data_IF_942603020915
#
_entry.id   IF_942603020915
#
_cell.length_a   1.000
_cell.length_b   1.000
_cell.length_c   1.000
_cell.angle_alpha   90.00
_cell.angle_beta   90.00
_cell.angle_gamma   90.00
#
_symmetry.space_group_name_H-M   'P 1'
#
loop_
_entity.id
_entity.type
_entity.pdbx_description
1 polymer ?
#
# COMPACT_ATOMS: atom_id res chain seq x y z
N UNK A 1 2.45 26.76 97.43
CA UNK A 1 1.90 27.41 96.23
C UNK A 1 1.42 26.26 96.55
N UNK A 2 -0.17 25.56 96.34
CA UNK A 2 -1.90 26.46 95.33
C UNK A 2 -1.24 26.54 94.18
N UNK A 3 -2.19 26.01 93.18
CA UNK A 3 -3.46 25.54 92.98
C UNK A 3 -3.95 24.82 91.42
N UNK A 4 -5.51 23.83 92.25
CA UNK A 4 -6.22 23.69 91.57
C UNK A 4 -6.67 22.79 90.14
N UNK A 5 -7.58 21.75 90.01
CA UNK A 5 -8.60 21.01 89.19
C UNK A 5 -8.95 22.46 88.12
N UNK A 6 -9.49 21.38 86.72
CA UNK A 6 -10.55 21.40 86.28
C UNK A 6 -10.95 20.22 85.13
N UNK A 7 -11.99 19.65 85.41
CA UNK A 7 -12.59 18.85 84.26
C UNK A 7 -13.04 19.08 83.24
N UNK A 8 -13.00 18.11 82.02
CA UNK A 8 -14.07 18.80 81.14
C UNK A 8 -13.95 17.51 80.23
N UNK A 9 -15.72 16.73 80.71
CA UNK A 9 -16.20 15.95 79.55
C UNK A 9 -16.30 16.36 78.07
N UNK A 10 -15.94 15.89 76.96
CA UNK A 10 -16.72 16.29 75.82
C UNK A 10 -17.38 14.71 74.83
N UNK A 11 -18.30 14.41 74.50
CA UNK A 11 -19.20 13.84 73.88
C UNK A 11 -18.62 13.19 72.33
N UNK A 12 -18.74 11.98 72.12
CA UNK A 12 -19.58 11.09 71.47
C UNK A 12 -19.22 11.68 69.13
N UNK A 13 -18.20 10.23 68.87
CA UNK A 13 -19.31 10.12 67.73
C UNK A 13 -19.10 8.68 66.94
N UNK A 14 -19.84 7.68 66.82
CA UNK A 14 -20.33 6.42 66.14
C UNK A 14 -19.82 6.92 64.27
N UNK A 15 -19.00 6.34 64.22
CA UNK A 15 -18.71 5.92 62.37
C UNK A 15 -19.05 4.57 62.34
N UNK A 16 -20.26 4.24 61.66
CA UNK A 16 -21.06 3.24 60.90
C UNK A 16 -19.80 2.75 59.78
N UNK A 17 -19.32 1.79 59.77
CA UNK A 17 -18.59 1.17 58.76
C UNK A 17 -19.22 0.58 58.18
N UNK A 18 -19.40 1.07 56.58
CA UNK A 18 -19.96 0.45 55.39
C UNK A 18 -19.02 -1.22 54.83
N UNK A 19 -20.17 -1.98 54.56
CA UNK A 19 -19.13 -3.14 53.76
C UNK A 19 -19.13 -2.61 52.53
N UNK A 20 -17.68 -3.53 52.26
CA UNK A 20 -17.03 -3.00 50.74
C UNK A 20 -17.82 -4.37 50.33
N UNK A 21 -18.51 -4.48 49.37
CA UNK A 21 -18.61 -5.36 47.58
C UNK A 21 -17.70 -5.13 46.87
N UNK A 22 -16.98 -5.95 47.06
CA UNK A 22 -15.81 -5.91 45.93
C UNK A 22 -16.41 -6.96 44.24
N UNK A 23 -16.80 -5.91 43.65
CA UNK A 23 -16.79 -6.53 42.48
C UNK A 23 -15.84 -7.50 41.59
N UNK A 24 -16.54 -8.86 41.02
CA UNK A 24 -15.31 -9.95 40.70
C UNK A 24 -15.02 -9.15 39.26
N UNK A 25 -13.77 -9.10 38.99
CA UNK A 25 -13.11 -9.03 37.69
C UNK A 25 -13.63 -10.27 36.79
N UNK A 26 -14.82 -9.97 36.01
CA UNK A 26 -14.94 -10.63 34.81
C UNK A 26 -13.33 -10.54 33.83
N UNK A 27 -13.12 -11.51 33.48
CA UNK A 27 -11.97 -11.54 32.59
C UNK A 27 -12.52 -11.51 31.81
N UNK A 28 -12.84 -10.09 30.65
CA UNK A 28 -13.21 -10.31 28.83
C UNK A 28 -12.03 -10.40 28.55
N UNK A 29 -12.01 -12.03 28.49
CA UNK A 29 -10.77 -12.67 27.02
C UNK A 29 -11.03 -11.88 25.91
N UNK A 30 -10.57 -10.97 25.78
CA UNK A 30 -10.69 -9.92 24.06
C UNK A 30 -10.03 -10.97 23.36
N UNK A 31 -10.76 -11.70 22.52
CA UNK A 31 -10.28 -13.08 21.42
C UNK A 31 -10.08 -11.81 20.23
N UNK A 32 -9.12 -12.27 19.39
CA UNK A 32 -8.74 -11.74 18.49
C UNK A 32 -9.56 -11.06 17.15
N UNK A 33 -10.25 -10.72 17.00
CA UNK A 33 -11.13 -10.98 15.30
C UNK A 33 -10.48 -10.89 14.47
N UNK A 34 -10.40 -11.67 13.65
CA UNK A 34 -9.36 -12.37 12.43
C UNK A 34 -10.43 -11.53 11.49
N UNK A 35 -9.84 -10.38 11.07
CA UNK A 35 -10.42 -9.90 10.00
C UNK A 35 -8.99 -8.51 9.35
N UNK A 36 -8.19 -9.20 9.91
CA UNK A 36 -7.08 -8.18 9.09
C UNK A 36 -7.34 -8.87 7.79
N UNK A 37 -7.25 -8.36 6.35
CA UNK A 37 -6.53 -9.13 5.02
C UNK A 37 -5.71 -9.08 5.32
N UNK A 38 -4.38 -10.17 4.62
CA UNK A 38 -3.22 -10.16 4.67
C UNK A 38 -3.16 -9.21 4.04
N UNK A 39 -1.80 -8.69 4.93
CA UNK A 39 -0.77 -7.18 4.49
C UNK A 39 0.25 -7.45 3.47
N UNK A 40 -0.60 -7.09 2.07
CA UNK A 40 0.41 -7.53 0.91
C UNK A 40 1.47 -5.67 1.64
N UNK A 41 2.86 -5.87 0.69
CA UNK A 41 3.74 -5.67 0.55
C UNK A 41 4.54 -5.89 -0.53
N UNK A 42 4.80 -4.29 -1.26
CA UNK A 42 5.70 -3.86 -2.31
C UNK A 42 7.11 -3.95 -2.51
N UNK A 43 7.85 -4.64 -2.90
CA UNK A 43 9.52 -4.53 -2.87
C UNK A 43 10.05 -4.08 -4.29
N UNK A 44 11.03 -3.68 -4.14
CA UNK A 44 11.93 -3.59 -5.37
C UNK A 44 13.29 -4.32 -5.32
N UNK A 45 13.40 -5.25 -6.13
CA UNK A 45 14.36 -5.71 -5.88
C UNK A 45 15.51 -4.90 -7.32
N UNK A 46 16.30 -4.24 -6.69
CA UNK A 46 17.70 -3.15 -7.49
C UNK A 46 18.65 -3.82 -7.87
N UNK A 47 18.69 -4.86 -7.03
CA UNK A 47 20.21 -5.50 -7.08
C UNK A 47 20.28 -6.51 -8.24
N UNK A 48 18.91 -7.04 -8.87
CA UNK A 48 18.38 -8.27 -9.75
C UNK A 48 18.71 -7.05 -11.22
N UNK A 49 18.96 -8.23 -12.16
CA UNK A 49 19.09 -7.71 -13.47
C UNK A 49 17.96 -8.00 -14.25
N UNK A 50 17.22 -7.68 -15.27
CA UNK A 50 16.60 -6.23 -14.53
C UNK A 50 16.02 -5.78 -13.16
N UNK A 51 16.05 -4.56 -12.95
CA UNK A 51 15.42 -4.53 -11.29
C UNK A 51 14.14 -4.64 -11.49
N UNK A 52 13.34 -5.66 -10.73
CA UNK A 52 11.83 -5.84 -10.25
C UNK A 52 11.00 -5.27 -9.58
N UNK A 53 10.18 -4.54 -9.48
CA UNK A 53 8.58 -4.37 -8.61
C UNK A 53 7.92 -6.09 -8.28
N UNK A 54 8.40 -6.24 -7.26
CA UNK A 54 7.56 -7.78 -6.92
C UNK A 54 6.28 -6.91 -5.46
N UNK A 55 5.43 -7.98 -5.72
CA UNK A 55 4.41 -8.09 -4.54
C UNK A 55 4.33 -9.28 -3.67
N UNK A 56 4.09 -9.23 -2.37
CA UNK A 56 3.84 -10.72 -1.50
C UNK A 56 3.32 -10.21 -0.42
N UNK A 57 2.77 -11.61 -0.27
CA UNK A 57 1.80 -11.39 1.66
C UNK A 57 3.36 -11.73 2.91
N UNK A 58 3.70 -10.91 3.06
CA UNK A 58 4.75 -11.88 4.57
C UNK A 58 3.82 -13.32 5.09
N UNK A 59 5.29 -13.99 4.80
CA UNK A 59 4.91 -15.31 5.49
C UNK A 59 4.52 -16.13 5.06
N UNK A 60 3.98 -15.78 3.52
CA UNK A 60 4.07 -16.64 2.22
C UNK A 60 5.61 -16.93 1.46
N UNK A 61 5.93 -17.91 0.42
CA UNK A 61 7.23 -18.27 -0.01
C UNK A 61 6.72 -17.23 -1.38
N UNK A 62 5.60 -17.01 -2.26
CA UNK A 62 5.31 -16.57 -3.84
C UNK A 62 5.55 -14.93 -3.46
N UNK A 63 7.11 -14.54 -4.49
CA UNK A 63 7.01 -13.57 -4.80
C UNK A 63 6.42 -13.26 -6.37
N UNK A 64 5.71 -12.34 -6.15
CA UNK A 64 4.50 -11.84 -7.48
C UNK A 64 5.63 -10.48 -7.99
N UNK A 65 6.53 -11.02 -9.23
CA UNK A 65 6.67 -10.06 -9.97
C UNK A 65 5.63 -9.47 -10.84
N UNK A 66 5.38 -7.44 -10.70
CA UNK A 66 5.01 -6.56 -11.30
C UNK A 66 5.06 -6.19 -12.76
N UNK A 67 6.06 -5.51 -12.41
CA UNK A 67 7.20 -4.61 -13.66
C UNK A 67 8.68 -5.28 -13.31
N UNK A 68 9.15 -5.39 -14.42
CA UNK A 68 10.29 -6.02 -14.92
C UNK A 68 11.02 -4.53 -15.30
N UNK A 69 12.27 -3.75 -14.97
CA UNK A 69 12.50 -2.17 -15.37
C UNK A 69 13.65 -2.19 -16.47
N UNK A 70 13.51 -3.11 -17.39
CA UNK A 70 14.51 -3.07 -18.42
C UNK A 70 14.99 -1.75 -19.06
N UNK A 71 16.16 -1.06 -19.11
CA UNK A 71 16.54 0.33 -19.47
C UNK A 71 15.95 0.51 -20.74
N UNK A 72 15.36 -0.13 -21.58
CA UNK A 72 15.30 0.08 -22.91
C UNK A 72 13.76 0.54 -23.20
N UNK A 73 12.81 0.25 -22.04
CA UNK A 73 11.42 0.56 -21.54
C UNK A 73 11.68 1.99 -21.59
N UNK A 74 12.38 2.69 -20.22
CA UNK A 74 12.82 3.47 -19.82
C UNK A 74 13.01 4.71 -20.86
N UNK A 75 12.71 6.58 -20.11
CA UNK A 75 13.23 7.51 -20.91
C UNK A 75 14.26 7.65 -20.90
N UNK A 76 14.76 7.95 -22.04
CA UNK A 76 16.47 8.74 -21.69
C UNK A 76 17.01 9.19 -20.25
N UNK A 77 18.10 8.66 -19.60
CA UNK A 77 17.87 9.23 -18.51
C UNK A 77 17.32 9.05 -16.92
N UNK A 78 16.22 8.32 -17.15
CA UNK A 78 15.80 7.13 -16.18
C UNK A 78 16.93 6.36 -15.76
N UNK A 79 16.64 6.03 -14.25
CA UNK A 79 17.01 4.95 -13.67
C UNK A 79 16.07 3.63 -13.40
N UNK A 80 16.39 2.61 -14.00
CA UNK A 80 15.63 1.56 -13.66
C UNK A 80 15.58 0.94 -12.23
N UNK A 81 16.82 0.97 -11.66
CA UNK A 81 16.24 0.70 -9.53
C UNK A 81 15.90 1.59 -9.54
N UNK A 82 15.91 3.04 -9.49
CA UNK A 82 15.25 4.31 -9.19
C UNK A 82 13.57 4.58 -9.23
N UNK A 83 12.95 3.67 -10.63
CA UNK A 83 11.85 4.02 -11.09
C UNK A 83 11.50 2.72 -10.31
N UNK A 84 11.65 1.43 -10.09
CA UNK A 84 11.72 0.42 -9.46
C UNK A 84 10.86 0.49 -7.76
N UNK A 85 12.24 1.08 -7.40
CA UNK A 85 12.08 1.39 -5.93
C UNK A 85 10.59 2.87 -5.40
N UNK A 86 10.49 3.80 -6.99
CA UNK A 86 10.03 4.92 -6.94
C UNK A 86 8.26 4.14 -6.89
N UNK A 87 8.80 3.09 -8.04
CA UNK A 87 6.73 2.85 -8.02
C UNK A 87 6.35 1.46 -6.53
N UNK A 88 7.71 0.75 -6.46
CA UNK A 88 6.97 0.18 -5.31
C UNK A 88 7.20 1.06 -3.68
N UNK A 89 7.29 1.85 -3.55
CA UNK A 89 6.91 2.98 -2.72
C UNK A 89 5.54 3.72 -2.99
N UNK A 90 5.31 4.11 -4.20
CA UNK A 90 4.13 4.71 -4.28
C UNK A 90 2.72 3.29 -4.42
N UNK A 91 3.51 2.34 -4.74
CA UNK A 91 2.66 1.12 -4.76
C UNK A 91 2.44 0.71 -3.11
N UNK A 92 2.94 0.63 -2.12
CA UNK A 92 2.89 0.28 -1.08
C UNK A 92 2.11 1.53 -0.13
N UNK A 93 2.67 2.83 -0.42
CA UNK A 93 1.94 3.90 0.66
C UNK A 93 0.46 3.89 0.25
N UNK A 94 0.17 3.55 -1.42
CA UNK A 94 -1.60 3.88 -1.82
C UNK A 94 -2.16 2.28 -1.46
N UNK A 95 -1.57 0.94 -1.05
CA UNK A 95 -1.66 0.19 -0.38
C UNK A 95 -2.29 0.21 1.43
N UNK A 96 -1.30 1.09 2.22
CA UNK A 96 -1.79 1.65 3.43
C UNK A 96 -2.85 2.31 3.20
N UNK A 97 -3.18 3.32 2.52
CA UNK A 97 -4.25 3.96 2.75
C UNK A 97 -5.27 3.35 2.77
N UNK A 98 -5.13 1.86 2.09
CA UNK A 98 -6.25 1.08 2.46
C UNK A 98 -7.43 1.75 0.73
N UNK A 99 -6.56 2.07 -0.31
CA UNK A 99 -6.88 2.22 -1.30
C UNK A 99 -7.32 1.04 -2.02
N UNK A 100 -8.48 0.93 -3.20
CA UNK A 100 -8.09 0.45 -3.99
C UNK A 100 -8.10 0.76 -5.32
N UNK A 101 -6.77 0.84 -5.86
CA UNK A 101 -6.20 1.03 -7.32
C UNK A 101 -6.05 0.21 -8.24
N UNK A 102 -6.37 0.42 -9.39
CA UNK A 102 -6.03 -0.54 -10.65
C UNK A 102 -5.08 0.41 -11.35
N UNK A 103 -4.00 -0.52 -11.87
CA UNK A 103 -3.15 -0.10 -12.61
C UNK A 103 -3.32 0.36 -13.92
N UNK A 104 -3.87 1.57 -14.89
CA UNK A 104 -3.96 2.48 -16.03
C UNK A 104 -2.55 2.73 -16.82
N UNK A 105 -2.84 2.67 -18.06
CA UNK A 105 -1.86 3.52 -19.08
C UNK A 105 -3.15 4.21 -20.13
N UNK A 106 -2.00 5.83 -20.66
CA UNK A 106 -2.84 6.26 -21.29
C UNK A 106 -1.76 6.65 -22.38
N UNK A 107 -2.18 6.81 -23.53
CA UNK A 107 -1.38 7.45 -24.81
C UNK A 107 -1.07 8.49 -24.68
N UNK A 108 -0.20 9.88 -23.78
CA UNK A 108 -0.40 11.56 -24.23
C UNK A 108 0.90 12.34 -24.31
N UNK A 109 1.35 12.68 -25.00
CA UNK A 109 3.03 13.66 -24.94
C UNK A 109 3.59 12.75 -25.79
N UNK A 110 2.86 12.18 -26.62
CA UNK A 110 4.07 11.26 -27.34
C UNK A 110 4.70 10.11 -26.27
N UNK A 111 4.07 9.67 -25.75
CA UNK A 111 4.66 8.61 -24.72
C UNK A 111 3.28 7.70 -23.87
N UNK A 112 3.76 6.83 -23.39
CA UNK A 112 2.69 6.18 -22.32
C UNK A 112 2.98 6.55 -21.35
N UNK A 113 1.95 6.94 -20.52
CA UNK A 113 2.23 7.41 -18.85
C UNK A 113 1.41 5.71 -18.32
N UNK A 114 1.89 5.66 -17.61
CA UNK A 114 1.29 4.45 -16.38
C UNK A 114 0.76 5.13 -15.21
N UNK A 115 -0.43 4.64 -14.21
CA UNK A 115 -0.49 5.06 -13.22
C UNK A 115 -1.72 4.44 -12.34
N UNK A 116 -2.30 5.03 -11.28
CA UNK A 116 -3.20 3.73 -10.45
C UNK A 116 -4.36 4.85 -10.65
N UNK A 117 -5.64 4.20 -10.65
CA UNK A 117 -6.74 4.68 -10.71
C UNK A 117 -7.98 4.22 -9.59
N UNK A 118 -9.00 4.65 -9.67
CA UNK A 118 -9.84 3.96 -8.22
C UNK A 118 -11.05 3.09 -8.81
N UNK A 119 -11.22 3.40 -10.27
CA UNK A 119 -12.51 2.46 -10.55
C UNK A 119 -11.78 1.95 -12.36
N UNK A 120 -12.21 0.20 -12.33
CA UNK A 120 -12.46 0.19 -13.85
C UNK A 120 -12.79 0.90 -14.72
N UNK A 121 -11.95 0.60 -16.09
CA UNK A 121 -11.91 1.58 -17.04
C UNK A 121 -11.81 3.51 -17.35
N UNK A 122 -11.23 3.45 -16.26
CA UNK A 122 -10.40 5.08 -15.73
C UNK A 122 -8.81 4.99 -16.47
N UNK A 123 -8.45 5.74 -16.76
CA UNK A 123 -7.21 6.23 -17.62
C UNK A 123 -6.55 7.30 -16.66
N UNK A 124 -5.17 7.41 -17.47
CA UNK A 124 -4.37 8.41 -16.57
C UNK A 124 -4.81 9.77 -16.56
N UNK A 125 -5.92 10.19 -17.50
CA UNK A 125 -5.91 11.18 -17.34
C UNK A 125 -7.53 11.97 -16.62
N UNK A 126 -8.12 10.39 -15.44
CA UNK A 126 -8.95 10.50 -14.90
C UNK A 126 -8.41 11.42 -13.73
N UNK A 127 -9.06 12.56 -13.15
CA UNK A 127 -8.79 13.39 -11.35
C UNK A 127 -8.11 12.99 -10.33
N UNK A 128 -8.99 11.22 -10.18
CA UNK A 128 -8.03 10.39 -9.31
C UNK A 128 -6.98 9.69 -9.14
N UNK A 129 -6.44 9.82 -10.76
CA UNK A 129 -5.18 9.23 -11.18
C UNK A 129 -4.12 9.48 -10.56
N UNK A 130 -3.37 8.22 -10.37
CA UNK A 130 -2.06 8.73 -9.71
C UNK A 130 -0.81 8.36 -10.61
N UNK A 131 0.00 9.13 -11.09
CA UNK A 131 0.79 8.86 -11.65
C UNK A 131 1.89 8.06 -11.30
N UNK A 132 2.65 6.94 -12.14
CA UNK A 132 3.76 6.20 -11.65
C UNK A 132 4.73 6.69 -12.78
N UNK A 133 4.66 6.72 -13.83
CA UNK A 133 5.87 6.54 -14.63
C UNK A 133 5.49 6.63 -15.85
N UNK A 134 6.49 6.85 -17.04
CA UNK A 134 6.43 7.11 -18.20
C UNK A 134 7.11 6.12 -19.39
N UNK A 135 7.22 5.59 -19.95
CA UNK A 135 7.66 4.94 -20.72
C UNK A 135 8.17 5.08 -22.03
N UNK A 136 9.27 5.01 -23.16
CA UNK A 136 9.93 5.22 -24.42
C UNK A 136 8.96 4.80 -25.20
N UNK A 137 8.41 5.79 -25.63
CA UNK A 137 7.82 6.18 -27.05
C UNK A 137 7.71 4.89 -28.37
N UNK A 138 8.95 4.57 -28.30
CA UNK A 138 9.46 3.38 -28.99
C UNK A 138 8.72 1.82 -28.94
N UNK A 139 8.04 1.82 -28.00
CA UNK A 139 7.31 0.70 -27.72
C UNK A 139 5.98 0.99 -27.49
N UNK A 140 4.96 -0.06 -28.35
CA UNK A 140 3.45 0.14 -28.23
C UNK A 140 2.37 -0.35 -27.07
N UNK A 141 3.30 -0.37 -26.12
CA UNK A 141 2.50 -1.30 -24.35
C UNK A 141 3.55 -0.94 -23.58
N UNK A 142 2.41 -1.03 -22.69
CA UNK A 142 3.56 -0.61 -20.96
C UNK A 142 3.15 -2.38 -20.90
N UNK A 143 2.37 -3.36 -21.08
CA UNK A 143 2.42 -4.32 -20.93
C UNK A 143 2.95 -5.50 -20.96
N UNK A 144 4.09 -5.25 -21.81
CA UNK A 144 5.19 -5.50 -21.88
C UNK A 144 5.78 -5.92 -20.62
N UNK A 145 6.17 -4.54 -20.22
CA UNK A 145 6.99 -4.17 -18.80
C UNK A 145 6.31 -4.60 -17.64
N UNK A 146 5.11 -4.57 -17.60
CA UNK A 146 4.15 -5.00 -16.27
C UNK A 146 4.21 -6.76 -16.67
N UNK A 147 4.40 -7.57 -17.79
CA UNK A 147 4.43 -9.13 -17.45
C UNK A 147 5.74 -9.47 -17.73
N UNK A 148 6.58 -8.33 -18.04
CA UNK A 148 8.33 -9.32 -17.26
C UNK A 148 9.30 -9.13 -18.27
N UNK A 149 8.56 -8.90 -19.72
CA UNK A 149 8.63 -9.55 -20.72
C UNK A 149 9.67 -8.66 -21.28
N UNK A 150 11.19 -9.38 -22.44
CA UNK A 150 12.27 -8.53 -22.89
C UNK A 150 12.07 -7.49 -23.91
N UNK A 151 12.19 -6.52 -23.72
CA UNK A 151 12.32 -5.33 -25.18
C UNK A 151 12.45 -6.67 -26.25
N UNK A 152 13.81 -7.22 -26.61
CA UNK A 152 13.35 -7.80 -28.18
C UNK A 152 12.60 -8.53 -28.92
N UNK A 153 11.31 -9.18 -27.49
CA UNK A 153 10.70 -10.12 -27.95
C UNK A 153 9.16 -9.22 -27.61
N UNK A 154 8.89 -7.95 -27.11
CA UNK A 154 8.35 -7.12 -26.91
C UNK A 154 7.88 -6.38 -28.43
N UNK A 155 6.81 -6.37 -28.84
CA UNK A 155 6.15 -6.52 -30.33
C UNK A 155 6.81 -4.07 -30.42
N UNK A 156 7.69 -4.14 -31.21
CA UNK A 156 8.21 -2.89 -31.36
C UNK A 156 7.56 -2.23 -32.75
N UNK A 157 7.08 -1.00 -32.66
CA UNK A 157 6.22 -0.43 -33.57
C UNK A 157 7.65 0.46 -34.48
N UNK A 158 8.05 -0.02 -36.36
CA UNK A 158 7.99 1.73 -36.42
C UNK A 158 7.49 2.20 -37.24
N UNK A 159 6.55 3.15 -36.81
CA UNK A 159 5.08 3.63 -37.89
C UNK A 159 4.00 3.20 -37.80
N UNK A 160 3.30 2.73 -36.82
CA UNK A 160 1.55 3.28 -36.88
C UNK A 160 1.20 3.07 -35.28
N UNK A 161 0.85 4.00 -34.69
CA UNK A 161 -0.30 4.31 -33.38
C UNK A 161 -1.42 2.93 -33.29
N UNK A 162 -1.14 1.90 -32.99
CA UNK A 162 -2.36 0.89 -32.94
C UNK A 162 -2.93 1.21 -31.16
N UNK A 163 -3.88 2.08 -31.43
CA UNK A 163 -4.37 1.87 -29.50
C UNK A 163 -4.58 0.68 -29.19
N UNK A 164 -4.14 0.07 -28.38
CA UNK A 164 -4.41 -0.72 -27.44
C UNK A 164 -5.53 -0.41 -27.01
N UNK A 165 -7.07 -1.79 -26.80
CA UNK A 165 -8.12 -1.23 -26.32
C UNK A 165 -7.23 -0.65 -24.70
N UNK A 166 -8.21 0.64 -24.28
CA UNK A 166 -7.27 1.08 -23.09
C UNK A 166 -8.97 0.14 -21.65
N UNK A 167 -8.20 -1.07 -21.57
CA UNK A 167 -8.50 -1.88 -20.74
C UNK A 167 -8.04 -1.29 -19.60
N UNK A 168 -8.13 -1.38 -18.57
CA UNK A 168 -8.50 -1.56 -16.90
C UNK A 168 -7.05 -2.59 -16.76
N UNK A 169 -5.56 -2.85 -16.18
CA UNK A 169 -4.97 -3.44 -15.99
C UNK A 169 -5.30 -4.16 -14.73
N UNK A 170 -6.22 -4.70 -14.27
CA UNK A 170 -6.71 -5.24 -13.36
C UNK A 170 -5.72 -6.45 -12.88
N UNK A 171 -4.51 -6.73 -12.15
CA UNK A 171 -3.66 -7.27 -11.60
C UNK A 171 -4.32 -8.72 -11.06
N UNK A 172 -4.82 -10.01 -11.34
CA UNK A 172 -5.33 -11.05 -10.82
C UNK A 172 -5.56 -10.80 -9.65
N UNK A 173 -5.01 -10.18 -8.80
CA UNK A 173 -4.51 -10.05 -6.96
C UNK A 173 -5.44 -9.27 -6.12
N UNK A 174 -6.36 -8.16 -7.34
CA UNK A 174 -6.94 -7.13 -6.82
C UNK A 174 -8.15 -7.75 -6.20
N UNK A 175 -8.56 -8.63 -6.64
CA UNK A 175 -10.31 -9.40 -6.27
C UNK A 175 -9.32 -10.45 -5.13
N UNK A 176 -9.62 -9.76 -3.57
CA UNK A 176 -9.43 -11.01 -2.89
C UNK A 176 -10.36 -10.45 -1.54
#
# INVERSE_FOLDING_TARGET
MKWKLIASIFLGTVLLTTLSLRPAKTLSQETPQPNSQPEMTFVCASDVAPPTTYAYIPGKVELQPLMSWYSEYLLPGDSAAALCQQAAQKLQSKYNEQQEYLLASNWTDEMWKVCMVSKEGEDCNASSSVYLFSLNSSYQSPRCLMEGIQPLQCPRSRGKVISLPGGSYTPRWWIF
#
